data_IF_688794256440
#
_entry.id   IF_688794256440
#
_cell.length_a   1.000
_cell.length_b   1.000
_cell.length_c   1.000
_cell.angle_alpha   90.00
_cell.angle_beta   90.00
_cell.angle_gamma   90.00
#
_symmetry.space_group_name_H-M   'P 1'
#
loop_
_entity.id
_entity.type
_entity.pdbx_description
1 polymer ?
#
# COMPACT_ATOMS: atom_id res chain seq x y z
N UNK A 1 -26.47 -9.78 0.24
CA UNK A 1 -26.18 -7.98 0.18
C UNK A 1 -24.63 -8.34 -1.22
N UNK A 2 -24.94 -8.21 -1.97
CA UNK A 2 -24.01 -8.64 -2.72
C UNK A 2 -24.05 -7.88 -4.09
N UNK A 3 -25.56 -6.79 -4.54
CA UNK A 3 -25.24 -6.06 -5.52
C UNK A 3 -24.74 -5.10 -5.74
N UNK A 4 -24.56 -3.97 -5.17
CA UNK A 4 -23.21 -3.43 -5.77
C UNK A 4 -22.28 -3.30 -6.03
N UNK A 5 -21.59 -4.69 -5.73
CA UNK A 5 -20.28 -4.92 -6.20
C UNK A 5 -20.36 -5.76 -7.64
N UNK A 6 -21.16 -6.20 -7.90
CA UNK A 6 -22.20 -7.00 -9.22
C UNK A 6 -21.89 -5.94 -10.21
N UNK A 7 -22.48 -4.58 -9.92
CA UNK A 7 -22.93 -3.53 -10.33
C UNK A 7 -21.72 -2.40 -10.67
N UNK A 8 -21.02 -2.69 -10.07
CA UNK A 8 -19.55 -2.26 -10.64
C UNK A 8 -19.15 -2.95 -11.55
N UNK A 9 -18.79 -4.34 -10.98
CA UNK A 9 -17.52 -5.07 -11.58
C UNK A 9 -18.15 -5.45 -13.22
N UNK A 10 -19.54 -5.79 -13.31
CA UNK A 10 -20.00 -6.26 -14.50
C UNK A 10 -20.94 -4.84 -15.36
N UNK A 11 -21.32 -3.89 -14.76
CA UNK A 11 -22.40 -2.87 -15.31
C UNK A 11 -21.33 -1.98 -15.81
N UNK A 12 -20.56 -1.38 -14.67
CA UNK A 12 -20.21 0.02 -14.82
C UNK A 12 -18.35 -0.34 -15.53
N UNK A 13 -17.79 -1.19 -15.18
CA UNK A 13 -16.46 -1.62 -15.55
C UNK A 13 -16.55 -1.97 -17.20
N UNK A 14 -17.56 -2.94 -17.39
CA UNK A 14 -17.56 -3.43 -18.84
C UNK A 14 -18.24 -2.31 -19.97
N UNK A 15 -18.93 -1.45 -19.35
CA UNK A 15 -19.62 -0.47 -20.34
C UNK A 15 -18.24 0.48 -20.75
N UNK A 16 -17.43 0.86 -19.81
CA UNK A 16 -16.34 1.74 -19.55
C UNK A 16 -15.31 1.33 -20.25
N UNK A 17 -14.95 0.02 -20.27
CA UNK A 17 -14.20 -0.70 -20.69
C UNK A 17 -14.34 -0.58 -22.45
N UNK A 18 -15.62 -0.76 -23.14
CA UNK A 18 -15.93 -0.69 -24.27
C UNK A 18 -15.89 0.96 -24.54
N UNK A 19 -16.59 1.50 -24.36
CA UNK A 19 -16.00 3.00 -24.50
C UNK A 19 -14.65 3.52 -24.65
N UNK A 20 -13.94 3.12 -23.84
CA UNK A 20 -13.12 3.31 -23.73
C UNK A 20 -11.89 2.25 -25.09
N UNK A 21 -11.93 1.28 -25.34
CA UNK A 21 -11.82 0.94 -26.46
C UNK A 21 -12.27 1.23 -27.50
N UNK A 22 -13.11 1.70 -27.72
CA UNK A 22 -13.95 2.37 -29.17
C UNK A 22 -12.99 3.90 -29.22
N UNK A 23 -12.44 4.11 -28.35
CA UNK A 23 -11.54 5.52 -28.43
C UNK A 23 -10.14 4.93 -28.64
N UNK A 24 -9.48 3.74 -28.88
CA UNK A 24 -8.54 3.20 -29.12
C UNK A 24 -7.26 2.79 -28.04
N UNK A 25 -8.26 3.18 -26.57
CA UNK A 25 -7.54 2.94 -25.74
C UNK A 25 -7.65 1.29 -24.66
N UNK A 26 -6.86 1.56 -23.69
CA UNK A 26 -7.58 -0.22 -23.37
C UNK A 26 -7.80 0.31 -21.53
N UNK A 27 -8.84 -0.05 -20.88
CA UNK A 27 -8.36 -0.39 -19.31
C UNK A 27 -8.56 -1.60 -18.64
N UNK A 28 -6.79 -1.28 -18.01
CA UNK A 28 -6.66 -2.60 -16.80
C UNK A 28 -7.47 -2.09 -15.35
N UNK A 29 -8.18 -3.16 -14.80
CA UNK A 29 -7.98 -2.91 -13.18
C UNK A 29 -7.04 -3.42 -12.45
N UNK A 30 -6.25 -3.13 -11.76
CA UNK A 30 -5.19 -3.40 -10.92
C UNK A 30 -6.09 -4.33 -9.80
N UNK A 31 -6.83 -3.95 -9.22
CA UNK A 31 -7.64 -4.18 -7.71
C UNK A 31 -9.27 -4.83 -8.08
N UNK A 32 -9.53 -6.30 -8.20
CA UNK A 32 -10.87 -6.27 -7.68
C UNK A 32 -11.41 -5.23 -6.73
N UNK A 33 -13.02 -4.84 -7.53
CA UNK A 33 -14.09 -4.37 -6.13
C UNK A 33 -14.27 -5.10 -4.81
N UNK A 34 -14.05 -4.34 -4.31
CA UNK A 34 -13.96 -4.88 -2.19
C UNK A 34 -14.94 -4.37 -1.86
N UNK A 35 -15.90 -4.99 -1.31
CA UNK A 35 -17.26 -3.98 -0.36
C UNK A 35 -16.55 -3.69 1.08
N UNK A 36 -16.69 -2.89 1.52
CA UNK A 36 -15.66 -2.01 2.50
C UNK A 36 -17.38 -1.87 3.46
N UNK A 37 -17.33 -2.02 4.40
CA UNK A 37 -18.04 -2.18 5.91
C UNK A 37 -17.94 -1.32 6.94
N UNK A 38 -18.60 -1.10 7.63
CA UNK A 38 -18.09 -0.17 8.59
C UNK A 38 -16.97 -1.36 9.58
N UNK A 39 -17.62 -2.69 9.73
CA UNK A 39 -16.82 -3.54 10.80
C UNK A 39 -15.58 -3.78 9.87
N UNK A 40 -14.97 -3.80 8.92
CA UNK A 40 -13.88 -3.53 8.08
C UNK A 40 -12.87 -1.87 8.70
N UNK A 41 -13.73 -0.97 8.78
CA UNK A 41 -12.92 0.13 8.86
C UNK A 41 -12.31 -0.21 10.31
N UNK A 42 -13.11 -0.66 11.62
CA UNK A 42 -12.67 -0.70 12.99
C UNK A 42 -11.63 -1.71 12.83
N UNK A 43 -11.74 -2.76 12.15
CA UNK A 43 -10.53 -3.78 11.97
C UNK A 43 -9.53 -3.47 11.29
N UNK A 44 -9.25 -2.46 10.24
CA UNK A 44 -8.21 -1.51 9.48
C UNK A 44 -7.76 -0.66 10.16
N UNK A 45 -8.41 0.22 11.46
CA UNK A 45 -7.84 0.84 12.46
C UNK A 45 -7.36 0.57 13.30
N UNK A 46 -7.37 -0.57 13.94
CA UNK A 46 -6.70 -1.44 14.57
C UNK A 46 -5.45 -2.12 14.15
N UNK A 47 -5.55 -2.37 13.13
CA UNK A 47 -4.66 -3.21 12.31
C UNK A 47 -3.26 -1.43 12.02
N UNK A 48 -3.68 -0.93 11.92
CA UNK A 48 -3.33 0.36 11.58
C UNK A 48 -2.09 0.62 12.06
N UNK A 49 -3.16 0.83 14.21
CA UNK A 49 -2.52 1.09 15.23
C UNK A 49 -1.29 0.08 16.17
N UNK A 50 -1.82 -1.13 15.61
CA UNK A 50 -0.77 -2.44 16.03
C UNK A 50 0.52 -2.14 14.78
N UNK A 51 0.63 -1.62 13.27
CA UNK A 51 2.22 -1.52 12.69
C UNK A 51 2.70 -0.17 13.08
N UNK A 52 1.80 0.94 13.50
CA UNK A 52 2.45 1.97 14.06
C UNK A 52 3.39 1.60 15.29
N UNK A 53 3.18 1.02 16.41
CA UNK A 53 3.05 0.66 17.43
C UNK A 53 4.38 -0.38 17.07
N UNK A 54 4.52 -1.41 16.35
CA UNK A 54 5.50 -2.15 15.88
C UNK A 54 6.57 -1.19 15.19
N UNK A 55 6.64 -0.72 14.72
CA UNK A 55 7.34 0.14 13.76
C UNK A 55 7.85 1.29 14.40
N UNK A 56 7.23 1.49 15.31
CA UNK A 56 7.85 2.55 16.51
C UNK A 56 8.82 1.57 17.14
N UNK A 57 8.60 0.54 17.63
CA UNK A 57 9.31 -0.27 18.67
C UNK A 57 10.04 -0.91 17.85
N UNK A 58 10.74 -0.85 16.35
CA UNK A 58 12.01 -1.04 16.15
C UNK A 58 13.04 0.37 16.19
N UNK A 59 13.66 0.25 17.46
CA UNK A 59 14.68 1.21 18.06
C UNK A 59 15.89 0.48 17.29
N UNK A 60 15.76 1.67 15.63
CA UNK A 60 16.91 2.13 15.27
C UNK A 60 18.06 2.19 15.52
N UNK A 61 18.51 2.05 16.99
CA UNK A 61 19.85 2.57 17.99
C UNK A 61 19.74 1.44 19.06
N UNK A 62 19.78 0.47 19.09
CA UNK A 62 20.54 -0.52 20.47
C UNK A 62 21.47 -1.77 19.60
N UNK A 63 22.51 -0.76 19.71
CA UNK A 63 24.12 -1.47 19.97
C UNK A 63 24.88 -1.84 18.35
N UNK A 64 25.61 -0.70 17.92
CA UNK A 64 27.65 -0.92 18.39
C UNK A 64 28.22 0.21 18.26
N UNK A 65 28.37 0.40 19.70
CA UNK A 65 29.24 1.27 20.14
C UNK A 65 30.31 -0.04 20.49
N UNK A 66 31.40 0.74 20.26
CA UNK A 66 32.46 -0.01 19.90
C UNK A 66 33.68 -0.81 18.97
N UNK A 67 34.37 0.65 18.32
CA UNK A 67 35.02 -0.40 17.26
C UNK A 67 35.65 0.30 16.38
N UNK A 68 36.69 1.50 17.29
CA UNK A 68 38.01 2.11 16.02
C UNK A 68 38.13 3.02 15.11
N UNK A 69 37.75 4.32 14.96
CA UNK A 69 37.71 4.62 13.87
C UNK A 69 38.95 5.82 13.85
N UNK A 70 40.59 5.57 13.59
CA UNK A 70 41.20 6.49 13.45
C UNK A 70 41.88 5.53 11.73
N UNK A 71 41.12 5.31 11.01
CA UNK A 71 41.54 4.95 9.58
C UNK A 71 41.40 6.50 8.68
N UNK A 72 43.10 7.02 8.28
CA UNK A 72 43.15 7.58 7.41
C UNK A 72 42.03 7.93 6.45
N UNK A 73 42.18 9.08 6.70
CA UNK A 73 41.57 9.72 5.60
C UNK A 73 42.19 11.39 4.76
N UNK A 74 42.73 10.77 3.45
CA UNK A 74 43.42 11.32 2.35
C UNK A 74 43.05 12.86 2.54
N UNK A 75 43.41 13.68 1.24
CA UNK A 75 44.84 13.31 0.76
C UNK A 75 46.14 14.70 0.49
N UNK A 76 47.31 14.18 0.49
CA UNK A 76 48.15 15.02 0.24
C UNK A 76 48.53 16.07 -0.69
N UNK A 77 47.98 17.24 -0.87
CA UNK A 77 48.47 18.07 -1.82
C UNK A 77 49.72 18.56 -1.48
#
# INVERSE_FOLDING_TARGET
>A
MRFGIDLVSRGSIEKTRKAIRASGGDLVVKMAPTAVDSSDDARLQALMEQRERENAEVSGDEDSDDGSDDGNIGPQA
#
